data_IF_621634920627
#
_entry.id   IF_621634920627
#
_cell.length_a   1.000
_cell.length_b   1.000
_cell.length_c   1.000
_cell.angle_alpha   90.00
_cell.angle_beta   90.00
_cell.angle_gamma   90.00
#
_symmetry.space_group_name_H-M   'P 1'
#
loop_
_entity.id
_entity.type
_entity.pdbx_description
1 polymer ?
#
# COMPACT_ATOMS: atom_id res chain seq x y z
N UNK A 1 -6.36 -15.59 40.76
CA UNK A 1 -7.64 -15.27 40.19
C UNK A 1 -8.20 -13.85 40.04
N UNK A 2 -7.54 -13.01 39.89
CA UNK A 2 -8.40 -11.68 39.49
C UNK A 2 -8.30 -11.78 37.93
N UNK A 3 -8.53 -11.86 37.16
CA UNK A 3 -8.65 -11.68 35.95
C UNK A 3 -8.56 -9.77 35.47
N UNK A 4 -7.80 -8.87 35.53
CA UNK A 4 -8.44 -7.73 35.46
C UNK A 4 -8.81 -7.39 33.73
N UNK A 5 -10.33 -7.37 33.53
CA UNK A 5 -10.75 -7.67 32.17
C UNK A 5 -9.99 -6.37 31.60
N UNK A 6 -9.21 -6.11 30.48
CA UNK A 6 -9.02 -5.04 29.63
C UNK A 6 -10.46 -4.62 29.30
N UNK A 7 -10.40 -3.03 29.50
CA UNK A 7 -11.50 -2.11 28.93
C UNK A 7 -11.31 -2.30 27.25
N UNK A 8 -12.48 -3.56 26.41
CA UNK A 8 -12.43 -3.25 25.01
C UNK A 8 -13.22 -2.23 24.99
N UNK A 9 -12.80 -1.20 24.12
CA UNK A 9 -13.75 -0.23 23.29
C UNK A 9 -13.30 -0.57 21.85
N UNK A 10 -14.55 -1.23 21.28
CA UNK A 10 -15.06 -0.68 19.87
C UNK A 10 -15.08 0.70 19.22
N UNK A 11 -14.16 1.36 18.26
CA UNK A 11 -14.17 2.39 17.45
C UNK A 11 -14.39 1.70 16.55
N UNK A 12 -16.10 2.84 15.97
CA UNK A 12 -16.89 2.59 14.85
C UNK A 12 -16.10 3.10 14.00
N UNK A 13 -16.59 3.23 12.81
CA UNK A 13 -15.99 3.01 11.48
C UNK A 13 -15.44 4.86 11.49
N UNK A 14 -16.76 5.74 11.82
CA UNK A 14 -16.95 7.17 11.58
C UNK A 14 -15.81 7.42 13.20
N UNK A 15 -16.14 7.28 14.10
CA UNK A 15 -14.85 7.39 15.25
C UNK A 15 -13.25 6.98 15.05
N UNK A 16 -13.05 5.79 14.50
CA UNK A 16 -12.14 5.69 13.90
C UNK A 16 -11.48 6.86 12.95
N UNK A 17 -12.24 6.76 11.86
CA UNK A 17 -12.03 7.85 10.84
C UNK A 17 -11.38 9.00 11.49
N UNK A 18 -12.25 9.61 12.57
CA UNK A 18 -11.94 10.86 13.12
C UNK A 18 -10.38 11.03 13.67
N UNK A 19 -10.74 9.84 13.91
CA UNK A 19 -9.34 9.89 14.70
C UNK A 19 -7.58 10.09 14.04
N UNK A 20 -7.63 8.97 13.23
CA UNK A 20 -6.85 9.16 12.00
C UNK A 20 -6.58 10.44 11.08
N UNK A 21 -7.87 11.08 11.18
CA UNK A 21 -7.90 12.39 10.34
C UNK A 21 -7.00 13.49 11.35
N UNK A 22 -7.80 13.38 12.73
CA UNK A 22 -6.96 14.39 13.48
C UNK A 22 -5.14 14.02 13.57
N UNK A 23 -5.22 12.62 14.15
CA UNK A 23 -3.66 12.59 13.85
C UNK A 23 -2.61 13.04 12.63
N UNK A 24 -3.37 12.72 11.61
CA UNK A 24 -2.73 13.49 10.55
C UNK A 24 -2.96 15.10 10.87
N UNK A 25 -3.70 15.80 11.01
CA UNK A 25 -3.76 17.10 11.33
C UNK A 25 -2.27 17.71 12.15
N UNK A 26 -2.44 16.99 13.35
CA UNK A 26 -1.74 17.35 14.47
C UNK A 26 0.13 16.61 13.68
N UNK A 27 0.41 16.00 13.32
CA UNK A 27 1.63 15.49 12.53
C UNK A 27 1.75 16.60 11.28
N UNK A 28 1.13 16.60 10.70
CA UNK A 28 1.14 18.06 9.80
C UNK A 28 1.71 19.08 10.76
N UNK A 29 0.98 19.52 11.54
CA UNK A 29 1.96 20.68 12.55
C UNK A 29 3.40 20.41 13.42
N UNK A 30 3.41 18.94 12.96
CA UNK A 30 4.31 18.53 14.27
C UNK A 30 5.64 19.05 13.11
N UNK A 31 5.70 18.43 12.42
CA UNK A 31 6.36 18.39 11.05
C UNK A 31 6.69 19.61 10.81
N UNK A 32 5.69 20.73 10.44
CA UNK A 32 6.51 22.19 10.43
C UNK A 32 7.29 23.05 11.23
N UNK A 33 7.15 22.54 12.38
CA UNK A 33 7.77 22.60 13.68
C UNK A 33 9.38 21.84 13.83
N UNK A 34 9.08 20.91 13.28
CA UNK A 34 10.67 20.01 13.59
C UNK A 34 11.16 20.09 12.40
N UNK A 35 12.33 20.41 11.89
CA UNK A 35 12.89 20.44 10.25
C UNK A 35 13.60 18.84 9.94
N UNK A 36 13.78 18.28 11.35
CA UNK A 36 14.47 17.14 11.14
C UNK A 36 13.51 16.11 10.51
N UNK A 37 11.84 15.65 10.66
CA UNK A 37 10.85 15.39 9.70
C UNK A 37 11.32 15.66 8.33
N UNK A 38 11.40 16.56 7.87
CA UNK A 38 11.07 17.41 6.74
C UNK A 38 12.90 17.24 6.22
N UNK A 39 13.54 17.04 6.47
CA UNK A 39 15.25 16.53 6.27
C UNK A 39 15.36 15.27 5.96
N UNK A 40 14.55 13.92 6.44
CA UNK A 40 14.73 12.76 6.41
C UNK A 40 13.51 12.40 5.22
N UNK A 41 12.72 13.59 4.67
CA UNK A 41 11.58 13.08 3.88
C UNK A 41 10.20 12.37 4.78
N UNK A 42 10.17 12.03 6.01
CA UNK A 42 9.25 11.43 6.72
C UNK A 42 7.79 11.75 6.81
N UNK A 43 6.98 11.16 6.00
CA UNK A 43 5.78 11.73 6.06
C UNK A 43 4.55 11.85 7.31
N UNK A 44 3.46 12.86 7.00
CA UNK A 44 2.72 12.63 8.09
C UNK A 44 2.24 11.87 8.76
N UNK A 45 1.57 10.93 7.82
CA UNK A 45 0.94 9.61 8.04
C UNK A 45 1.49 9.01 9.23
N UNK A 46 2.82 8.97 8.85
CA UNK A 46 3.82 7.93 9.69
C UNK A 46 4.07 8.43 11.10
N UNK A 47 4.04 9.59 11.26
CA UNK A 47 4.62 10.28 12.20
C UNK A 47 3.16 10.30 13.51
N UNK A 48 1.78 10.48 12.79
CA UNK A 48 0.75 10.50 13.23
C UNK A 48 0.43 9.25 14.04
N UNK A 49 0.73 7.88 13.13
CA UNK A 49 0.80 6.66 13.23
C UNK A 49 1.80 6.12 14.09
N UNK A 50 2.85 6.44 14.33
CA UNK A 50 3.97 6.06 15.21
C UNK A 50 3.70 6.62 16.59
N UNK A 51 3.18 7.63 16.69
CA UNK A 51 2.93 8.81 17.80
C UNK A 51 1.60 7.94 18.49
N UNK A 52 0.61 7.56 18.02
CA UNK A 52 -0.70 6.81 18.25
C UNK A 52 -0.14 5.39 18.89
N UNK A 53 0.43 4.78 17.88
CA UNK A 53 0.94 3.20 18.28
C UNK A 53 1.71 2.93 19.45
N UNK A 54 2.73 4.57 19.67
CA UNK A 54 3.36 4.38 21.47
C UNK A 54 2.22 4.60 22.26
N UNK A 55 1.78 5.61 22.55
CA UNK A 55 0.70 5.52 23.19
C UNK A 55 -0.29 4.09 23.75
N UNK A 56 -1.25 3.60 22.47
CA UNK A 56 -1.52 2.50 22.61
C UNK A 56 -0.87 1.36 23.24
N UNK A 57 0.66 1.10 22.84
CA UNK A 57 1.23 0.28 23.44
C UNK A 57 1.93 0.38 25.08
N UNK A 58 1.61 1.97 25.68
CA UNK A 58 1.94 2.28 27.09
C UNK A 58 0.49 1.71 27.83
N UNK A 59 -0.62 2.09 26.96
CA UNK A 59 -1.49 2.11 27.76
C UNK A 59 -2.39 0.87 27.59
N UNK A 60 -1.43 -0.31 26.94
CA UNK A 60 -1.53 -1.95 26.71
C UNK A 60 -1.51 -2.91 28.19
N UNK A 61 0.20 -2.17 27.94
CA UNK A 61 1.11 -2.32 29.34
C UNK A 61 0.68 -2.02 30.18
N UNK A 62 0.04 -0.95 30.51
CA UNK A 62 -0.76 -0.60 31.98
C UNK A 62 -1.78 -1.61 32.13
N UNK A 63 -2.21 -2.35 31.10
CA UNK A 63 -4.00 -3.13 31.59
C UNK A 63 -4.83 -2.03 31.40
N UNK A 64 -4.60 -0.74 30.36
CA UNK A 64 -5.95 0.38 30.68
C UNK A 64 -7.31 -0.14 29.34
N UNK A 65 -6.44 -0.25 28.74
CA UNK A 65 -7.83 -0.10 27.35
C UNK A 65 -7.19 -0.96 26.62
N UNK A 66 -7.89 -1.68 25.57
CA UNK A 66 -7.81 -2.87 24.06
C UNK A 66 -8.76 -2.15 23.18
N UNK A 67 -7.96 -1.11 22.24
CA UNK A 67 -8.67 -1.10 20.90
C UNK A 67 -9.41 -1.60 20.01
N UNK A 68 -10.54 -2.01 19.50
CA UNK A 68 -11.12 -2.42 18.49
C UNK A 68 -11.56 -1.75 17.10
N UNK A 69 -10.99 -1.58 16.23
CA UNK A 69 -11.28 -1.01 15.27
C UNK A 69 -11.79 -1.53 14.03
N UNK A 70 -12.33 -0.47 12.91
CA UNK A 70 -13.77 -0.99 12.24
C UNK A 70 -12.94 -0.79 11.28
N UNK A 71 -12.53 -1.62 10.42
CA UNK A 71 -11.59 -1.14 9.15
C UNK A 71 -11.92 -1.42 7.90
N UNK A 72 -13.81 -0.68 7.46
CA UNK A 72 -14.20 -0.96 6.67
C UNK A 72 -14.14 0.44 5.24
N UNK A 73 -13.85 1.38 6.14
CA UNK A 73 -13.40 2.75 5.45
C UNK A 73 -12.11 2.57 4.46
N UNK A 74 -10.72 1.87 5.45
CA UNK A 74 -9.23 1.50 5.25
C UNK A 74 -9.52 0.34 4.25
N UNK A 75 -10.54 -0.36 4.25
CA UNK A 75 -10.61 -1.21 2.87
C UNK A 75 -10.93 -0.92 1.91
N UNK A 76 -12.01 -0.11 1.90
CA UNK A 76 -12.59 0.58 0.80
C UNK A 76 -11.24 1.94 0.12
N UNK A 77 -10.71 2.30 0.99
CA UNK A 77 -9.22 3.51 0.69
C UNK A 77 -8.31 2.38 -0.02
N UNK A 78 -8.28 1.63 0.60
CA UNK A 78 -7.15 1.00 -0.41
C UNK A 78 -7.62 -0.08 -1.50
N UNK A 79 -8.91 -0.01 -2.02
CA UNK A 79 -9.39 -0.55 -2.83
C UNK A 79 -9.26 0.63 -4.02
N UNK A 80 -9.98 1.33 -3.97
CA UNK A 80 -9.99 2.49 -4.55
C UNK A 80 -8.40 3.25 -5.31
N UNK A 81 -7.45 3.25 -3.72
CA UNK A 81 -6.04 3.31 -4.50
C UNK A 81 -5.86 2.48 -5.85
N UNK A 82 -6.16 0.90 -4.87
CA UNK A 82 -5.46 -0.19 -6.43
C UNK A 82 -6.09 0.39 -7.51
N UNK A 83 -7.32 0.72 -7.47
CA UNK A 83 -8.49 0.98 -9.03
C UNK A 83 -7.46 2.07 -9.75
N UNK A 84 -7.26 3.42 -9.34
CA UNK A 84 -6.96 4.27 -9.66
C UNK A 84 -5.61 4.56 -10.09
N UNK A 85 -4.60 3.77 -9.18
CA UNK A 85 -3.61 3.21 -9.89
C UNK A 85 -3.46 2.32 -11.70
N UNK A 86 -4.30 1.44 -11.58
CA UNK A 86 -5.19 0.29 -12.85
C UNK A 86 -5.73 1.81 -14.16
N UNK A 87 -6.28 2.72 -13.33
CA UNK A 87 -7.00 3.77 -13.87
C UNK A 87 -6.31 4.73 -14.71
N UNK A 88 -5.00 4.83 -14.32
CA UNK A 88 -3.75 5.85 -14.49
C UNK A 88 -2.96 5.03 -15.36
N UNK A 89 -2.94 3.70 -15.41
CA UNK A 89 -2.11 2.69 -16.75
C UNK A 89 -2.99 2.27 -17.51
N UNK A 90 -2.36 2.66 -18.75
CA UNK A 90 -2.41 2.10 -19.88
C UNK A 90 -1.92 0.94 -20.47
N UNK A 91 -2.51 -0.17 -21.29
CA UNK A 91 -1.21 -0.92 -22.16
C UNK A 91 -0.86 -0.30 -22.86
N UNK A 92 -0.81 0.88 -23.52
CA UNK A 92 0.38 1.21 -24.05
C UNK A 92 1.51 1.87 -23.53
N UNK A 93 1.08 2.80 -22.25
CA UNK A 93 2.19 2.83 -21.14
C UNK A 93 3.19 1.80 -21.16
N UNK A 94 2.34 0.35 -20.57
CA UNK A 94 3.09 -1.35 -20.54
C UNK A 94 3.91 -1.34 -21.46
N UNK A 95 3.96 -1.19 -22.62
CA UNK A 95 4.23 -1.76 -24.09
C UNK A 95 5.42 -0.37 -24.15
N UNK A 96 5.42 0.87 -23.97
CA UNK A 96 5.75 2.04 -24.38
C UNK A 96 7.29 1.72 -23.84
N UNK A 97 7.25 0.76 -22.32
CA UNK A 97 7.79 0.81 -21.61
C UNK A 97 9.40 -0.67 -22.37
N UNK A 98 9.05 -0.77 -23.25
CA UNK A 98 9.51 -1.81 -24.31
C UNK A 98 10.15 -2.82 -23.59
N UNK A 99 11.62 -2.95 -23.96
CA UNK A 99 12.97 -4.08 -23.69
C UNK A 99 12.94 -3.64 -22.76
N UNK A 100 13.33 -2.64 -21.78
CA UNK A 100 13.58 -2.39 -20.65
C UNK A 100 12.80 -2.66 -18.98
N UNK A 101 11.26 -2.40 -19.42
CA UNK A 101 10.40 -2.57 -18.46
C UNK A 101 10.52 -4.52 -18.53
N UNK A 102 10.67 -5.33 -19.26
CA UNK A 102 10.64 -6.50 -19.28
C UNK A 102 11.96 -7.54 -18.82
N UNK A 103 12.79 -6.41 -19.02
CA UNK A 103 14.65 -7.00 -17.85
C UNK A 103 14.26 -6.79 -16.71
N UNK A 104 13.71 -5.39 -16.26
CA UNK A 104 13.23 -5.10 -15.42
C UNK A 104 12.53 -6.38 -14.43
N UNK A 105 10.94 -6.44 -14.74
CA UNK A 105 10.41 -7.13 -14.68
C UNK A 105 10.91 -8.85 -14.44
N UNK A 106 11.94 -9.20 -15.40
CA UNK A 106 12.25 -10.58 -14.96
C UNK A 106 13.56 -10.65 -13.93
N UNK A 107 13.97 -9.27 -13.90
CA UNK A 107 14.68 -9.11 -12.60
C UNK A 107 14.13 -9.14 -11.35
N UNK A 108 12.97 -8.56 -11.22
CA UNK A 108 11.93 -8.37 -9.64
C UNK A 108 11.82 -9.07 -9.58
N UNK A 109 11.38 -10.32 -10.58
CA UNK A 109 10.87 -11.82 -10.17
C UNK A 109 12.44 -12.79 -9.60
N UNK A 110 13.21 -13.26 -10.56
CA UNK A 110 14.63 -13.32 -9.64
C UNK A 110 14.86 -13.02 -8.25
N UNK A 111 14.77 -11.85 -8.07
CA UNK A 111 15.03 -10.97 -6.65
C UNK A 111 13.46 -11.56 -5.50
N UNK A 112 12.51 -11.75 -6.05
CA UNK A 112 11.40 -12.10 -5.58
C UNK A 112 11.74 -13.74 -5.20
N UNK A 113 12.24 -14.74 -6.31
CA UNK A 113 12.87 -15.50 -5.57
C UNK A 113 13.89 -15.73 -4.67
N UNK A 114 14.67 -14.92 -5.01
CA UNK A 114 16.09 -14.66 -4.09
C UNK A 114 15.26 -14.77 -2.77
N UNK A 115 14.77 -13.50 -2.20
CA UNK A 115 14.02 -13.50 -0.99
C UNK A 115 13.22 -13.86 -0.22
N UNK A 116 12.34 -14.73 -1.13
CA UNK A 116 11.67 -16.17 -0.39
C UNK A 116 12.70 -17.09 0.13
N UNK A 117 13.58 -17.34 -1.34
CA UNK A 117 14.59 -18.89 -0.65
C UNK A 117 15.30 -18.30 0.59
N UNK A 118 15.68 -16.84 1.02
CA UNK A 118 16.43 -16.36 2.06
C UNK A 118 15.52 -16.19 3.00
N UNK A 119 14.65 -16.27 3.10
CA UNK A 119 13.77 -16.28 4.40
C UNK A 119 13.24 -17.42 4.65
N UNK A 120 13.25 -18.45 3.85
CA UNK A 120 13.23 -19.91 4.36
C UNK A 120 14.25 -20.46 4.48
N UNK A 121 15.34 -20.04 3.69
CA UNK A 121 16.84 -20.94 4.31
C UNK A 121 16.78 -20.02 5.81
N UNK A 122 16.65 -18.78 6.16
CA UNK A 122 16.67 -18.31 7.68
C UNK A 122 15.94 -18.77 8.75
N UNK A 123 14.85 -19.49 8.13
CA UNK A 123 13.97 -20.04 9.09
C UNK A 123 13.73 -21.83 9.37
N UNK A 124 14.67 -22.28 8.37
CA UNK A 124 15.30 -23.44 9.49
C UNK A 124 16.49 -23.04 10.08
N UNK A 125 17.16 -21.88 10.19
CA UNK A 125 18.31 -21.54 11.14
C UNK A 125 17.62 -20.86 12.76
N UNK A 126 16.56 -20.12 12.15
CA UNK A 126 15.71 -19.57 13.51
C UNK A 126 14.70 -20.54 14.00
N UNK A 127 14.86 -21.79 13.53
CA UNK A 127 13.16 -22.84 13.68
C UNK A 127 12.55 -21.99 14.22
N UNK A 128 11.96 -20.96 12.40
CA UNK A 128 10.62 -20.81 12.79
C UNK A 128 9.72 -21.11 11.25
N UNK A 129 8.74 -21.51 11.52
CA UNK A 129 7.94 -21.96 10.48
C UNK A 129 8.20 -21.79 8.97
N UNK A 130 8.64 -22.28 8.33
CA UNK A 130 9.04 -21.46 6.60
C UNK A 130 7.78 -20.83 6.13
N UNK A 131 6.12 -21.21 6.30
CA UNK A 131 5.33 -20.61 5.87
C UNK A 131 4.82 -19.24 6.69
N UNK A 132 5.17 -18.92 7.54
CA UNK A 132 5.01 -18.00 8.76
C UNK A 132 6.45 -16.83 8.12
N UNK A 133 7.59 -17.47 7.61
CA UNK A 133 9.19 -16.76 7.59
C UNK A 133 9.50 -16.32 6.00
N UNK A 134 7.82 -16.66 5.03
CA UNK A 134 7.88 -16.36 3.46
C UNK A 134 7.22 -14.71 3.75
N UNK A 135 6.45 -14.86 5.04
CA UNK A 135 5.89 -13.35 4.70
C UNK A 135 6.88 -12.44 5.16
N UNK A 136 8.55 -12.47 5.79
CA UNK A 136 9.91 -12.28 5.87
C UNK A 136 9.95 -11.47 4.30
N UNK A 137 10.10 -12.55 2.99
CA UNK A 137 10.19 -12.22 2.09
C UNK A 137 9.76 -11.11 1.26
N UNK A 138 9.43 -11.85 -0.23
CA UNK A 138 8.94 -10.83 -1.07
C UNK A 138 7.42 -10.06 -1.08
N UNK A 139 6.50 -11.09 0.31
CA UNK A 139 5.69 -10.35 0.49
C UNK A 139 5.53 -8.88 0.80
N UNK A 140 6.26 -9.02 1.97
CA UNK A 140 6.91 -7.96 2.67
C UNK A 140 7.92 -7.15 1.96
N UNK A 141 8.85 -7.39 1.18
CA UNK A 141 9.76 -6.17 0.88
C UNK A 141 9.38 -5.97 -0.23
N UNK A 142 9.05 -6.50 -1.09
CA UNK A 142 8.72 -6.13 -2.69
C UNK A 142 7.41 -5.37 -2.48
N UNK A 143 6.10 -6.47 -1.39
CA UNK A 143 4.21 -5.34 -1.86
C UNK A 143 4.13 -5.36 -0.99
N UNK A 144 5.51 -4.71 0.36
CA UNK A 144 5.06 -4.14 1.61
C UNK A 144 4.13 -4.10 1.92
N UNK A 145 3.42 -3.39 2.77
CA UNK A 145 2.35 -3.48 4.07
C UNK A 145 0.57 -4.00 3.09
N UNK A 146 0.75 -3.60 2.21
CA UNK A 146 -0.42 -3.76 1.35
C UNK A 146 -0.96 -5.34 1.27
N UNK A 147 0.35 -5.70 0.42
CA UNK A 147 0.88 -7.07 0.03
C UNK A 147 1.28 -7.78 1.33
N UNK A 148 1.79 -7.94 2.48
CA UNK A 148 1.64 -8.54 3.59
C UNK A 148 0.41 -8.87 3.87
N UNK A 149 -0.64 -7.58 4.39
CA UNK A 149 -1.70 -7.75 5.25
C UNK A 149 -2.82 -8.71 4.17
N UNK A 150 -2.41 -8.40 3.45
CA UNK A 150 -3.45 -9.58 1.99
C UNK A 150 -3.51 -10.60 1.78
N UNK A 151 -1.80 -11.21 2.14
CA UNK A 151 -1.55 -12.89 2.33
C UNK A 151 -1.60 -12.95 3.19
N UNK A 152 -1.48 -12.47 4.57
CA UNK A 152 -1.53 -13.06 6.10
C UNK A 152 -2.96 -14.33 6.34
N UNK A 153 -4.15 -13.20 6.30
CA UNK A 153 -5.56 -14.29 6.15
C UNK A 153 -4.92 -15.51 6.01
N UNK A 154 -4.59 -15.90 4.39
CA UNK A 154 -4.32 -17.15 3.72
C UNK A 154 -3.71 -17.70 4.70
N UNK A 155 -2.21 -17.59 4.78
CA UNK A 155 -1.31 -18.16 5.97
C UNK A 155 -1.85 -18.62 6.98
N UNK A 156 -3.00 -17.85 7.41
CA UNK A 156 -3.26 -17.86 8.98
C UNK A 156 -4.18 -18.78 9.03
N UNK A 157 -5.07 -19.11 7.65
CA UNK A 157 -6.37 -20.22 7.22
C UNK A 157 -5.45 -21.63 7.07
N UNK A 158 -4.56 -21.86 7.12
CA UNK A 158 -3.56 -22.79 7.15
C UNK A 158 -3.24 -23.65 8.89
N UNK A 159 -3.63 -22.77 9.73
CA UNK A 159 -2.83 -23.05 10.95
C UNK A 159 -2.02 -22.03 11.43
N UNK A 160 -1.25 -21.28 10.68
CA UNK A 160 0.18 -20.46 11.29
C UNK A 160 -0.54 -18.79 11.32
N UNK A 161 -0.76 -18.94 12.74
CA UNK A 161 -0.87 -17.52 13.64
C UNK A 161 0.06 -16.73 13.34
N UNK A 162 0.34 -15.20 13.66
CA UNK A 162 1.04 -13.94 13.43
C UNK A 162 1.51 -13.88 12.01
N UNK A 163 1.16 -14.57 10.87
CA UNK A 163 1.73 -14.44 9.80
C UNK A 163 1.40 -12.60 9.62
N UNK A 164 0.44 -11.99 9.96
CA UNK A 164 0.47 -10.20 9.58
C UNK A 164 1.79 -9.73 10.22
N UNK A 165 1.68 -10.16 11.65
CA UNK A 165 2.84 -9.23 12.68
C UNK A 165 3.92 -9.83 11.99
N UNK A 166 4.34 -10.77 11.25
CA UNK A 166 5.57 -10.77 10.66
C UNK A 166 5.79 -9.71 9.03
N UNK A 167 4.92 -10.53 8.77
CA UNK A 167 5.09 -9.62 7.10
C UNK A 167 4.65 -7.71 7.79
N UNK A 168 4.27 -7.12 8.47
CA UNK A 168 3.90 -5.98 8.70
C UNK A 168 5.28 -5.12 9.50
N UNK A 169 5.89 -6.08 10.32
CA UNK A 169 6.99 -5.82 10.70
C UNK A 169 8.33 -5.98 9.72
N UNK A 170 8.15 -7.05 8.87
CA UNK A 170 9.48 -7.38 8.19
C UNK A 170 8.96 -5.64 7.19
N UNK A 171 8.01 -5.40 6.45
CA UNK A 171 7.95 -4.14 5.80
C UNK A 171 8.36 -2.90 5.97
N UNK A 172 7.96 -2.96 7.62
CA UNK A 172 8.73 -1.44 8.11
C UNK A 172 10.17 -1.89 8.50
N UNK A 173 10.89 -2.54 8.41
CA UNK A 173 12.02 -3.11 8.84
C UNK A 173 13.19 -2.80 7.10
N UNK A 174 12.03 -3.65 6.04
CA UNK A 174 12.96 -3.56 4.69
C UNK A 174 12.60 -1.85 4.24
N UNK A 175 11.40 -1.43 4.95
CA UNK A 175 11.27 -0.14 4.28
C UNK A 175 12.81 0.94 4.48
N UNK A 176 13.03 0.98 5.97
CA UNK A 176 14.16 1.37 6.40
C UNK A 176 15.03 1.47 5.66
N UNK A 177 15.51 -0.10 6.00
CA UNK A 177 16.77 -0.61 5.20
C UNK A 177 17.07 -0.32 3.98
N UNK A 178 15.83 -0.86 2.97
CA UNK A 178 15.85 -0.08 1.67
C UNK A 178 16.28 1.29 1.52
N UNK A 179 15.92 2.36 2.18
CA UNK A 179 15.53 3.49 1.79
C UNK A 179 17.53 4.45 2.42
N UNK A 180 18.03 3.23 3.54
CA UNK A 180 19.37 3.78 3.87
C UNK A 180 20.47 2.94 2.67
N UNK A 181 20.19 1.69 2.22
CA UNK A 181 20.95 1.41 1.41
C UNK A 181 20.79 1.97 -0.07
N UNK A 182 19.58 2.04 -0.75
CA UNK A 182 18.60 2.64 -2.12
C UNK A 182 19.98 4.23 -2.50
N UNK A 183 19.70 5.16 -1.34
CA UNK A 183 20.44 6.20 -2.05
C UNK A 183 21.93 6.46 -2.06
N UNK A 184 22.65 5.91 -1.06
CA UNK A 184 23.81 5.65 -1.48
C UNK A 184 24.14 4.68 -2.70
N UNK A 185 23.91 3.67 -2.74
CA UNK A 185 23.92 2.68 -4.00
C UNK A 185 23.61 3.06 -5.12
N UNK A 186 22.21 3.73 -5.28
CA UNK A 186 22.08 4.91 -6.54
C UNK A 186 22.89 6.24 -6.48
N UNK A 187 23.26 6.73 -6.02
CA UNK A 187 24.20 7.72 -5.94
C UNK A 187 26.15 7.10 -6.60
N UNK A 188 26.49 6.07 -5.79
CA UNK A 188 27.69 5.40 -6.20
C UNK A 188 27.38 4.49 -7.78
N UNK A 189 26.10 3.90 -8.34
CA UNK A 189 25.98 3.94 -9.83
C UNK A 189 25.93 5.14 -11.02
N UNK A 190 25.09 6.16 -10.17
CA UNK A 190 25.24 7.78 -11.16
C UNK A 190 26.55 8.20 -11.10
N UNK A 191 27.53 7.87 -10.02
CA UNK A 191 29.06 8.72 -9.99
C UNK A 191 29.90 7.87 -11.41
N UNK A 192 29.66 6.51 -11.14
CA UNK A 192 30.49 5.38 -11.62
C UNK A 192 30.40 5.60 -13.04
N UNK A 193 28.71 5.45 -13.47
CA UNK A 193 28.49 5.18 -14.70
C UNK A 193 28.73 6.52 -15.76
N UNK A 194 29.08 7.75 -14.90
CA UNK A 194 28.77 8.80 -15.25
C UNK A 194 27.61 9.43 -15.84
N UNK A 195 26.52 8.92 -15.33
CA UNK A 195 25.34 9.19 -15.81
C UNK A 195 25.25 10.63 -15.88
N UNK A 196 24.39 11.13 -17.10
CA UNK A 196 23.86 12.30 -17.12
C UNK A 196 22.59 12.42 -16.58
N UNK A 197 22.56 13.09 -15.42
CA UNK A 197 21.46 13.60 -14.42
C UNK A 197 20.77 14.58 -15.56
N UNK A 198 19.86 13.78 -16.52
CA UNK A 198 18.63 14.67 -17.40
C UNK A 198 17.81 14.59 -16.29
N UNK A 199 17.80 16.29 -15.16
CA UNK A 199 16.45 16.53 -14.97
C UNK A 199 15.71 16.58 -16.15
N UNK A 200 15.80 15.65 -17.31
CA UNK A 200 14.22 15.52 -17.64
C UNK A 200 13.12 15.66 -16.40
N UNK A 201 12.72 16.19 -15.89
CA UNK A 201 11.17 16.10 -15.36
C UNK A 201 11.18 15.04 -17.02
N UNK A 202 10.90 13.59 -15.95
CA UNK A 202 10.34 12.63 -16.61
C UNK A 202 9.11 12.69 -16.15
N UNK A 203 8.53 13.18 -17.23
CA UNK A 203 7.26 13.83 -17.58
C UNK A 203 6.50 13.11 -18.07
N UNK A 204 6.80 12.74 -17.10
CA UNK A 204 5.13 11.39 -17.24
C UNK A 204 3.73 12.28 -17.67
N UNK A 205 3.91 13.73 -17.31
CA UNK A 205 3.28 15.04 -18.34
C UNK A 205 3.70 14.72 -19.62
N UNK A 206 4.91 14.53 -19.92
CA UNK A 206 4.76 14.51 -21.53
C UNK A 206 4.56 13.63 -22.85
N UNK A 207 5.08 12.33 -22.18
CA UNK A 207 4.45 11.00 -22.52
C UNK A 207 2.79 11.12 -22.64
N UNK A 208 1.92 11.99 -21.59
CA UNK A 208 0.57 12.21 -21.57
C UNK A 208 0.75 13.73 -22.34
N UNK A 209 1.13 14.88 -22.80
CA UNK A 209 0.83 15.97 -23.04
C UNK A 209 0.69 15.88 -24.58
N UNK A 210 0.16 14.69 -25.30
CA UNK A 210 0.35 14.64 -26.76
C UNK A 210 -1.47 15.02 -26.61
N UNK A 211 -2.32 14.80 -25.34
CA UNK A 211 -3.72 14.42 -25.64
C UNK A 211 -4.43 15.29 -24.61
N UNK A 212 -4.19 15.78 -23.71
CA UNK A 212 -5.02 16.60 -22.67
C UNK A 212 -5.07 18.57 -22.46
N UNK A 213 -5.05 19.40 -22.83
CA UNK A 213 -5.46 20.44 -22.10
C UNK A 213 -5.86 20.31 -20.49
N UNK A 214 -5.25 21.03 -19.89
CA UNK A 214 -5.39 21.63 -18.61
C UNK A 214 -6.84 21.66 -17.78
N UNK A 215 -6.91 19.50 -17.57
CA UNK A 215 -9.15 20.29 -17.43
C UNK A 215 -9.41 20.32 -15.95
N UNK A 216 -9.89 21.55 -15.85
CA UNK A 216 -10.18 22.11 -14.31
C UNK A 216 -11.09 21.00 -13.73
N UNK A 217 -10.40 20.28 -12.59
CA UNK A 217 -11.15 19.79 -11.54
C UNK A 217 -12.30 20.12 -11.39
N UNK A 218 -13.51 19.26 -11.97
CA UNK A 218 -14.74 19.61 -11.63
C UNK A 218 -15.53 18.50 -10.71
N UNK A 219 -16.86 19.10 -9.83
CA UNK A 219 -17.42 18.12 -9.06
C UNK A 219 -17.77 17.32 -10.07
N UNK A 220 -18.65 17.14 -10.78
CA UNK A 220 -18.83 16.31 -11.96
C UNK A 220 -18.39 15.25 -12.44
N UNK A 221 -16.38 15.39 -12.53
CA UNK A 221 -15.92 14.13 -13.19
C UNK A 221 -15.70 13.46 -11.81
N UNK A 222 -15.44 13.88 -10.37
CA UNK A 222 -14.80 13.62 -9.42
C UNK A 222 -16.08 12.83 -8.72
N UNK A 223 -17.65 12.86 -9.11
CA UNK A 223 -18.19 11.58 -9.39
C UNK A 223 -18.92 10.25 -10.32
N UNK A 224 -18.36 11.02 -11.46
CA UNK A 224 -18.47 10.25 -12.68
C UNK A 224 -17.01 9.21 -12.36
N UNK A 225 -15.85 9.78 -12.03
CA UNK A 225 -14.86 8.70 -11.87
C UNK A 225 -14.83 8.15 -10.50
N UNK A 226 -15.41 8.80 -9.26
CA UNK A 226 -15.58 8.07 -8.31
C UNK A 226 -16.82 6.40 -8.82
N UNK A 227 -18.14 6.99 -9.37
CA UNK A 227 -19.01 5.57 -10.17
C UNK A 227 -18.59 4.60 -10.97
N UNK A 228 -17.40 4.87 -11.64
CA UNK A 228 -16.28 4.26 -12.50
C UNK A 228 -15.43 3.52 -11.49
N UNK A 229 -15.30 3.67 -10.36
CA UNK A 229 -14.26 3.27 -9.56
C UNK A 229 -14.77 2.35 -8.72
N UNK A 230 -16.20 2.90 -8.07
CA UNK A 230 -16.75 1.82 -7.44
C UNK A 230 -17.63 0.77 -8.58
N UNK A 231 -17.75 0.54 -9.91
CA UNK A 231 -18.40 -0.25 -10.81
C UNK A 231 -16.84 -1.20 -11.03
N UNK A 232 -16.04 -0.16 -11.53
CA UNK A 232 -14.70 -1.85 -11.20
C UNK A 232 -14.38 -2.43 -10.34
N UNK A 233 -14.75 -2.16 -8.88
CA UNK A 233 -14.70 -2.84 -7.42
C UNK A 233 -15.98 -3.38 -7.26
N UNK A 234 -16.95 -3.35 -7.88
CA UNK A 234 -18.50 -4.30 -8.00
C UNK A 234 -18.02 -4.82 -9.23
N UNK A 235 -17.54 -5.41 -10.34
CA UNK A 235 -17.25 -6.27 -11.02
C UNK A 235 -16.23 -7.10 -10.68
N UNK A 236 -14.94 -6.35 -10.57
CA UNK A 236 -13.52 -7.26 -10.07
C UNK A 236 -13.60 -7.84 -8.90
N UNK A 237 -14.20 -7.56 -7.85
CA UNK A 237 -14.56 -8.21 -6.62
C UNK A 237 -14.87 -9.45 -6.14
N UNK A 238 -16.19 -9.60 -6.77
CA UNK A 238 -16.78 -11.10 -7.02
C UNK A 238 -16.24 -11.86 -7.96
N UNK A 239 -15.66 -11.02 -8.85
CA UNK A 239 -14.89 -12.38 -9.97
C UNK A 239 -13.93 -12.74 -9.59
N UNK A 240 -12.93 -12.09 -8.74
CA UNK A 240 -11.61 -12.40 -8.13
C UNK A 240 -12.17 -13.76 -7.46
N UNK A 241 -13.42 -13.58 -6.37
CA UNK A 241 -13.44 -14.59 -5.46
C UNK A 241 -14.25 -15.61 -6.60
N UNK A 242 -14.96 -15.30 -7.55
CA UNK A 242 -15.46 -16.75 -8.60
C UNK A 242 -14.40 -17.57 -8.84
N UNK A 243 -13.27 -16.90 -9.63
CA UNK A 243 -12.01 -17.19 -10.31
C UNK A 243 -10.86 -18.08 -9.12
N UNK A 244 -10.73 -17.75 -7.86
CA UNK A 244 -10.28 -18.55 -6.88
C UNK A 244 -10.95 -19.61 -6.42
N UNK A 245 -12.00 -19.72 -6.31
CA UNK A 245 -12.80 -20.89 -6.28
C UNK A 245 -13.21 -22.04 -7.55
N UNK A 246 -13.36 -21.55 -8.74
CA UNK A 246 -13.05 -22.18 -9.64
C UNK A 246 -11.71 -22.88 -10.15
N UNK A 247 -10.80 -22.68 -9.86
CA UNK A 247 -8.91 -22.41 -10.15
C UNK A 247 -8.55 -22.99 -8.88
N UNK A 248 -8.76 -22.49 -7.79
CA UNK A 248 -7.93 -23.27 -6.44
C UNK A 248 -7.22 -22.12 -6.01
N UNK A 249 -6.78 -20.95 -7.47
CA UNK A 249 -5.51 -20.05 -7.02
C UNK A 249 -6.07 -18.87 -6.75
N UNK A 250 -6.41 -19.04 -5.05
CA UNK A 250 -6.64 -17.60 -4.57
C UNK A 250 -5.63 -16.00 -5.33
N UNK A 251 -6.38 -15.37 -5.79
CA UNK A 251 -5.70 -13.59 -6.27
C UNK A 251 -7.19 -12.81 -5.09
N UNK A 252 -6.02 -11.96 -4.52
CA UNK A 252 -6.75 -10.68 -3.51
C UNK A 252 -7.71 -9.63 -4.54
N UNK A 253 -8.58 -9.77 -3.89
CA UNK A 253 -9.66 -8.74 -5.10
C UNK A 253 -9.62 -7.78 -5.68
N UNK A 254 -8.78 -6.70 -5.06
CA UNK A 254 -8.44 -5.31 -4.93
C UNK A 254 -7.24 -5.60 -6.21
N UNK A 255 -6.74 -6.54 -5.78
CA UNK A 255 -5.63 -7.10 -7.18
C UNK A 255 -6.37 -7.04 -8.68
N UNK A 256 -6.94 -7.58 -8.10
CA UNK A 256 -7.97 -8.22 -9.26
C UNK A 256 -8.10 -6.96 -10.51
N UNK A 257 -8.78 -6.25 -9.28
CA UNK A 257 -9.53 -4.86 -9.35
C UNK A 257 -8.71 -3.94 -10.51
N UNK A 258 -7.90 -3.55 -9.87
CA UNK A 258 -6.60 -2.75 -10.40
C UNK A 258 -6.53 -3.65 -12.24
N UNK A 259 -6.50 -4.78 -12.64
CA UNK A 259 -6.24 -5.30 -13.65
C UNK A 259 -7.35 -4.64 -14.60
N UNK A 260 -8.81 -4.86 -13.96
CA UNK A 260 -9.59 -4.56 -14.43
C UNK A 260 -9.88 -3.04 -14.55
N UNK A 261 -9.56 -2.33 -14.02
CA UNK A 261 -9.26 -0.92 -14.24
C UNK A 261 -8.11 -0.36 -15.28
N UNK A 262 -6.96 -1.30 -15.57
CA UNK A 262 -6.10 -1.20 -16.38
C UNK A 262 -7.11 -1.64 -18.26
N UNK A 263 -7.92 -2.30 -18.00
CA UNK A 263 -8.56 -2.88 -19.39
C UNK A 263 -9.55 -1.79 -19.73
N UNK A 264 -10.12 -1.38 -18.53
CA UNK A 264 -10.82 -0.01 -18.76
C UNK A 264 -10.51 1.03 -19.43
N UNK A 265 -8.98 1.45 -18.82
CA UNK A 265 -8.85 2.55 -19.16
C UNK A 265 -8.19 2.67 -20.82
N UNK A 266 -7.43 1.12 -21.03
CA UNK A 266 -6.90 0.73 -22.33
C UNK A 266 -7.90 0.66 -23.38
N UNK A 267 -9.26 0.33 -23.32
CA UNK A 267 -10.54 0.20 -23.67
C UNK A 267 -11.14 1.99 -24.16
N UNK A 268 -11.44 2.59 -22.96
CA UNK A 268 -11.47 3.97 -22.95
C UNK A 268 -10.31 4.93 -23.55
N UNK A 269 -9.49 4.55 -23.60
CA UNK A 269 -8.35 5.10 -24.24
C UNK A 269 -8.42 4.87 -25.65
N UNK A 270 -8.67 3.58 -26.62
CA UNK A 270 -8.80 3.34 -27.91
C UNK A 270 -10.66 4.32 -28.48
N UNK A 271 -11.35 3.87 -27.57
CA UNK A 271 -12.81 4.43 -27.45
C UNK A 271 -13.21 5.15 -26.83
N UNK A 272 -12.93 6.76 -26.68
CA UNK A 272 -13.34 7.60 -25.82
C UNK A 272 -15.13 7.48 -25.21
N UNK A 273 -15.05 6.67 -24.32
CA UNK A 273 -16.53 6.34 -24.12
C UNK A 273 -17.09 7.30 -23.19
N UNK A 274 -15.81 7.82 -21.87
CA UNK A 274 -16.33 8.51 -20.98
C UNK A 274 -14.64 9.09 -20.80
N UNK A 275 -15.37 10.51 -20.53
CA UNK A 275 -14.12 11.77 -20.46
C UNK A 275 -13.54 11.19 -18.88
N UNK A 276 -12.46 10.82 -18.92
CA UNK A 276 -11.83 10.48 -17.47
C UNK A 276 -10.75 11.28 -17.11
N UNK A 277 -10.75 12.88 -16.40
CA UNK A 277 -9.67 13.79 -16.17
C UNK A 277 -8.61 12.99 -15.15
N UNK A 278 -7.17 12.48 -15.81
CA UNK A 278 -6.35 12.44 -14.90
C UNK A 278 -5.65 13.04 -13.73
N UNK A 279 -6.28 14.48 -13.75
CA UNK A 279 -6.02 15.23 -12.47
C UNK A 279 -7.02 14.87 -11.04
N UNK A 280 -8.64 14.07 -11.49
CA UNK A 280 -9.66 13.84 -11.17
C UNK A 280 -8.74 12.35 -10.15
N UNK A 281 -8.47 11.43 -11.15
CA UNK A 281 -7.93 9.90 -10.89
C UNK A 281 -7.02 9.94 -9.78
N UNK A 282 -6.07 11.10 -9.98
CA UNK A 282 -4.80 11.32 -8.79
C UNK A 282 -5.42 12.17 -7.92
N UNK A 283 -6.09 12.67 -8.19
CA UNK A 283 -7.00 13.40 -6.28
C UNK A 283 -7.59 12.81 -5.59
N UNK A 284 -8.57 11.92 -6.35
CA UNK A 284 -8.65 10.54 -5.73
C UNK A 284 -8.28 9.68 -5.51
N UNK A 285 -6.62 9.05 -6.24
CA UNK A 285 -6.00 8.49 -5.53
C UNK A 285 -4.91 9.00 -4.26
N UNK A 286 -4.40 10.37 -4.54
CA UNK A 286 -3.90 10.85 -3.31
C UNK A 286 -5.05 10.77 -2.05
N UNK A 287 -6.09 11.16 -2.10
CA UNK A 287 -7.14 11.06 -0.95
C UNK A 287 -6.84 9.48 -0.19
N UNK A 288 -7.62 8.66 -1.05
CA UNK A 288 -7.57 6.93 -0.81
C UNK A 288 -6.01 6.95 0.01
N UNK A 289 -5.02 7.03 -0.74
CA UNK A 289 -3.69 7.16 -0.02
C UNK A 289 -3.30 7.73 1.07
N UNK A 290 -3.85 9.01 1.35
CA UNK A 290 -3.74 9.66 2.15
C UNK A 290 -4.81 8.89 3.60
N UNK A 291 -6.17 8.48 3.66
CA UNK A 291 -7.05 8.14 4.32
C UNK A 291 -6.12 6.41 4.41
N UNK A 292 -5.94 5.84 3.59
CA UNK A 292 -5.27 4.51 3.88
C UNK A 292 -3.81 4.37 5.14
N UNK A 293 -3.04 5.83 3.98
CA UNK A 293 -1.11 5.27 5.35
C UNK A 293 -2.24 5.81 6.81
N UNK A 294 -2.81 7.03 7.35
CA UNK A 294 -3.35 7.48 8.06
C UNK A 294 -4.01 6.14 9.05
N UNK A 295 -4.69 5.12 8.17
CA UNK A 295 -5.27 3.86 9.44
C UNK A 295 -4.18 2.61 9.22
N UNK A 296 -3.08 2.30 7.97
CA UNK A 296 -2.10 1.60 7.80
C UNK A 296 -1.45 1.67 9.42
N UNK A 297 -0.95 3.54 9.33
CA UNK A 297 0.60 3.00 9.96
C UNK A 297 0.17 3.14 11.52
N UNK A 298 -1.11 3.44 12.07
CA UNK A 298 -1.31 3.64 13.12
C UNK A 298 -1.89 1.66 13.75
N UNK A 299 -2.43 0.99 12.65
CA UNK A 299 -3.29 -0.09 13.32
C UNK A 299 -2.32 -0.95 13.04
N UNK A 300 -1.25 -1.21 11.88
CA UNK A 300 -0.41 -2.43 11.48
C UNK A 300 0.69 -2.38 12.48
N UNK A 301 1.33 -1.09 13.14
CA UNK A 301 2.10 -0.78 14.16
C UNK A 301 1.33 -1.67 15.40
N UNK A 302 0.43 -1.07 15.58
CA UNK A 302 -0.38 -1.92 17.51
C UNK A 302 -0.51 -3.23 16.93
N UNK A 303 -0.78 -3.63 16.00
CA UNK A 303 -0.78 -5.46 15.37
C UNK A 303 0.52 -6.02 15.57
N UNK A 304 1.81 -5.38 14.58
CA UNK A 304 3.34 -5.19 15.13
C UNK A 304 3.68 -5.32 16.57
N UNK A 305 3.28 -4.02 17.24
CA UNK A 305 3.75 -4.71 18.93
C UNK A 305 3.00 -5.76 19.72
N UNK A 306 2.08 -6.60 19.11
CA UNK A 306 1.54 -7.85 20.02
C UNK A 306 0.14 -7.12 20.98
N UNK A 307 -0.55 -6.18 21.02
CA UNK A 307 -1.28 -5.57 21.37
C UNK A 307 -2.80 -5.76 21.23
N UNK A 308 -3.06 -6.12 19.71
CA UNK A 308 -4.26 -6.17 19.41
C UNK A 308 -3.72 -8.12 18.56
#
# INVERSE_FOLDING_TARGET
>A
MVTDELLTIKLDMITFTALGALLLIASNVIIKKFPFFMKYSIPSPVIGGFMFSIVMWLAYQFNIVELNFDNTLYDLSMYVFFVTIGLMTGVKLLVSGGKILLIYMVICWGLAFMQNGVSIGLSYVLDIEPLVAMMAGQASMQGGHGMAASLAPLIESFGHDQALNVGLAASTFGLIAGSILGGPVGNWLIQRNKLKIETDHVDLENLAESNSKEDKITAQQCIITGAIILSILAIGMPTAKWISTATGFTIPGHIFSLFVGVVFHSINERKPIIKISRNTVVLISTLSSITRNVFSDGNDEIKTLGII
#
